data_IF_246955041720
#
_entry.id   IF_246955041720
#
_cell.length_a   1.000
_cell.length_b   1.000
_cell.length_c   1.000
_cell.angle_alpha   90.00
_cell.angle_beta   90.00
_cell.angle_gamma   90.00
#
_symmetry.space_group_name_H-M   'P 1'
#
loop_
_entity.id
_entity.type
_entity.pdbx_description
1 polymer ?
#
# COMPACT_ATOMS: atom_id res chain seq x y z
N UNK A 1 -1.67 -7.49 -0.14
CA UNK A 1 -1.96 -8.98 0.50
C UNK A 1 -3.20 -9.65 0.39
N UNK A 2 -4.67 -8.72 0.16
CA UNK A 2 -5.59 -9.36 0.52
C UNK A 2 -5.93 -10.17 -1.22
N UNK A 3 -5.44 -9.47 -2.50
CA UNK A 3 -5.74 -10.12 -3.86
C UNK A 3 -6.94 -9.81 -4.36
N UNK A 4 -7.12 -9.64 -6.05
CA UNK A 4 -8.01 -8.69 -6.88
C UNK A 4 -9.42 -9.33 -6.46
N UNK A 5 -9.34 -10.81 -6.05
CA UNK A 5 -10.56 -11.80 -6.21
C UNK A 5 -11.08 -11.15 -5.32
N UNK A 6 -10.39 -10.46 -4.13
CA UNK A 6 -11.00 -10.41 -2.60
C UNK A 6 -11.38 -8.85 -2.30
N UNK A 7 -10.93 -8.29 -2.77
CA UNK A 7 -11.02 -6.74 -2.76
C UNK A 7 -12.69 -6.69 -2.99
N UNK A 8 -13.34 -6.71 -3.51
CA UNK A 8 -15.10 -6.71 -2.85
C UNK A 8 -15.14 -7.38 -1.91
N UNK A 9 -14.72 -8.37 -1.69
CA UNK A 9 -15.26 -8.91 0.25
C UNK A 9 -15.05 -8.33 0.97
N UNK A 10 -13.87 -7.57 0.80
CA UNK A 10 -12.84 -7.11 2.37
C UNK A 10 -13.89 -5.78 2.11
N UNK A 11 -14.20 -5.35 0.82
CA UNK A 11 -14.80 -3.87 1.15
C UNK A 11 -15.80 -4.84 2.20
N UNK A 12 -16.88 -5.03 1.43
CA UNK A 12 -18.08 -5.30 2.26
C UNK A 12 -17.90 -5.84 3.49
N UNK A 13 -17.36 -6.59 4.14
CA UNK A 13 -16.90 -7.10 5.35
C UNK A 13 -16.63 -5.60 6.16
N UNK A 14 -15.82 -4.81 5.72
CA UNK A 14 -15.59 -3.56 6.01
C UNK A 14 -16.97 -2.65 6.36
N UNK A 15 -17.31 -2.41 5.23
CA UNK A 15 -19.20 -2.09 5.46
C UNK A 15 -20.04 -2.45 6.30
N UNK A 16 -19.98 -3.96 6.94
CA UNK A 16 -21.02 -4.42 7.21
C UNK A 16 -20.22 -4.51 9.02
N UNK A 17 -19.09 -3.80 9.14
CA UNK A 17 -18.70 -3.70 10.17
C UNK A 17 -18.36 -2.61 11.10
N UNK A 18 -19.09 -1.37 9.83
CA UNK A 18 -18.85 0.33 10.18
C UNK A 18 -20.49 0.52 10.93
N UNK A 19 -20.60 1.21 11.97
CA UNK A 19 -21.63 1.34 12.21
C UNK A 19 -22.07 2.42 11.30
N UNK A 20 -23.31 2.73 11.32
CA UNK A 20 -24.17 3.98 10.75
C UNK A 20 -23.17 4.96 10.23
N UNK A 21 -22.66 6.00 11.33
CA UNK A 21 -21.79 7.11 10.94
C UNK A 21 -20.17 6.71 10.98
N UNK A 22 -20.05 5.55 10.76
CA UNK A 22 -18.65 5.60 11.21
C UNK A 22 -17.60 5.94 9.52
N UNK A 23 -16.27 5.91 9.81
CA UNK A 23 -15.63 5.87 8.87
C UNK A 23 -14.39 5.12 9.05
N UNK A 24 -14.05 4.64 7.58
CA UNK A 24 -12.79 3.66 7.42
C UNK A 24 -11.84 4.18 6.67
N UNK A 25 -10.47 4.71 7.27
CA UNK A 25 -9.42 4.86 6.43
C UNK A 25 -8.83 3.51 5.91
N UNK A 26 -8.37 3.68 4.28
CA UNK A 26 -7.60 2.48 3.75
C UNK A 26 -6.65 3.12 3.68
N UNK A 27 -5.08 2.83 4.19
CA UNK A 27 -4.19 3.34 3.62
C UNK A 27 -3.47 2.47 2.87
N UNK A 28 -2.81 2.40 1.77
CA UNK A 28 -2.73 1.16 0.95
C UNK A 28 -1.28 1.57 -0.08
N UNK A 29 -0.24 0.85 -0.42
CA UNK A 29 0.38 1.23 -1.44
C UNK A 29 -0.62 0.31 -3.03
N UNK A 30 -0.23 1.53 -3.83
CA UNK A 30 -1.30 1.50 -5.13
C UNK A 30 -0.29 1.64 -6.67
N UNK A 31 -0.85 1.18 -7.56
CA UNK A 31 -0.36 1.87 -8.92
C UNK A 31 -1.54 1.98 -10.07
N UNK A 32 -0.78 2.27 -11.34
CA UNK A 32 -1.01 3.21 -12.12
C UNK A 32 -2.42 2.46 -12.78
N UNK A 33 -1.58 1.24 -13.21
CA UNK A 33 -2.23 0.67 -14.37
C UNK A 33 -2.98 -0.95 -13.51
N UNK A 34 -4.61 -0.99 -13.54
CA UNK A 34 -4.78 -2.70 -12.98
C UNK A 34 -4.08 -3.66 -13.65
N UNK A 35 -4.03 -4.45 -13.12
CA UNK A 35 -3.12 -5.49 -13.16
C UNK A 35 -3.76 -6.68 -12.18
N UNK A 36 -3.23 -8.04 -12.14
CA UNK A 36 -3.87 -9.14 -11.71
C UNK A 36 -2.68 -9.96 -11.09
N UNK A 37 -1.52 -9.24 -11.31
CA UNK A 37 -0.26 -10.17 -11.33
C UNK A 37 0.45 -9.26 -10.60
N UNK A 38 1.86 -9.82 -9.56
CA UNK A 38 2.54 -9.35 -8.48
C UNK A 38 3.63 -9.21 -9.14
N UNK A 39 4.74 -8.19 -9.20
CA UNK A 39 6.40 -8.14 -9.72
C UNK A 39 7.32 -9.78 -9.19
N UNK A 40 7.27 -10.61 -10.03
CA UNK A 40 8.04 -11.83 -9.97
C UNK A 40 9.11 -11.98 -9.30
N UNK A 41 10.11 -11.26 -8.69
CA UNK A 41 11.48 -11.29 -7.77
C UNK A 41 10.48 -10.73 -6.50
N UNK A 42 10.10 -9.51 -6.42
CA UNK A 42 9.22 -9.46 -4.98
C UNK A 42 8.20 -10.21 -4.59
N UNK A 43 7.51 -10.71 -5.08
CA UNK A 43 6.75 -12.52 -4.81
C UNK A 43 7.53 -13.62 -4.53
N UNK A 44 8.80 -13.66 -4.97
CA UNK A 44 9.14 -14.64 -5.02
C UNK A 44 10.31 -14.39 -3.57
N UNK A 45 10.90 -13.47 -3.04
CA UNK A 45 11.46 -13.32 -2.18
C UNK A 45 11.30 -12.06 -1.07
N UNK A 46 10.50 -11.44 -1.24
CA UNK A 46 9.83 -10.67 -0.03
C UNK A 46 8.26 -10.60 0.54
N UNK A 47 7.34 -10.42 -0.41
CA UNK A 47 5.74 -10.85 0.03
C UNK A 47 5.74 -11.87 -0.66
N UNK A 48 5.19 -12.98 -0.90
CA UNK A 48 4.31 -13.54 -1.39
C UNK A 48 3.01 -13.49 -1.48
N UNK A 49 2.42 -13.59 -2.56
CA UNK A 49 0.96 -13.24 -2.79
C UNK A 49 0.41 -11.74 -2.97
N UNK A 50 1.90 -11.04 -2.59
CA UNK A 50 1.39 -9.90 -2.59
C UNK A 50 1.15 -9.06 -4.46
N UNK A 51 -0.19 -7.91 -4.15
CA UNK A 51 -0.79 -7.51 -5.12
C UNK A 51 -0.81 -6.13 -4.87
N UNK A 52 -0.47 -5.00 -6.26
CA UNK A 52 -0.98 -3.58 -5.84
C UNK A 52 -2.33 -3.32 -6.58
N UNK A 53 -3.15 -2.82 -5.87
CA UNK A 53 -4.51 -2.66 -6.31
C UNK A 53 -3.92 -0.55 -7.21
N UNK A 54 -5.02 -0.92 -8.35
CA UNK A 54 -5.17 0.01 -9.07
C UNK A 54 -6.00 1.13 -8.27
N UNK A 55 -6.51 2.40 -8.63
CA UNK A 55 -7.24 3.10 -8.54
C UNK A 55 -8.97 2.51 -8.97
N UNK A 56 -8.83 2.25 -9.97
CA UNK A 56 -10.33 1.51 -11.09
C UNK A 56 -10.01 0.05 -9.81
N UNK A 57 -9.60 -0.44 -9.99
CA UNK A 57 -9.70 -1.90 -9.09
C UNK A 57 -10.26 -1.51 -7.55
N UNK A 58 -10.22 -0.16 -6.50
CA UNK A 58 -10.44 -0.03 -5.65
C UNK A 58 -11.87 0.64 -5.48
N UNK A 59 -12.05 1.66 -6.76
CA UNK A 59 -13.65 2.00 -7.07
C UNK A 59 -14.82 0.79 -7.20
N UNK A 60 -14.08 0.07 -8.22
CA UNK A 60 -14.73 -0.84 -8.23
C UNK A 60 -15.50 -2.16 -7.13
N UNK A 61 -14.81 -1.35 -6.18
CA UNK A 61 -14.37 -2.91 -4.77
C UNK A 61 -15.42 -1.97 -3.77
N UNK A 62 -15.53 -0.61 -4.11
CA UNK A 62 -15.90 0.40 -3.24
C UNK A 62 -17.84 0.17 -3.70
N UNK A 63 -17.65 0.18 -5.11
CA UNK A 63 -19.11 0.15 -5.81
C UNK A 63 -20.49 -0.04 -5.21
N UNK A 64 -21.14 0.80 -4.51
CA UNK A 64 -22.74 0.27 -4.20
C UNK A 64 -22.69 -0.12 -2.74
N UNK A 65 -20.70 -0.17 -2.14
CA UNK A 65 -20.96 -0.19 -0.94
C UNK A 65 -20.76 0.73 0.40
N UNK A 66 -19.52 1.52 -0.50
CA UNK A 66 -19.11 2.57 0.35
C UNK A 66 -18.57 3.78 -0.35
N UNK A 67 -19.03 5.01 -0.08
CA UNK A 67 -18.79 6.42 -0.35
C UNK A 67 -17.09 6.76 0.39
N UNK A 68 -17.00 7.34 -1.26
CA UNK A 68 -15.42 8.27 -1.18
C UNK A 68 -15.50 9.20 -0.66
N UNK A 69 -15.43 9.63 0.61
CA UNK A 69 -15.03 10.82 1.36
C UNK A 69 -13.88 11.92 1.05
N UNK A 70 -12.63 11.05 0.47
CA UNK A 70 -11.47 11.71 0.67
C UNK A 70 -10.91 10.57 -0.25
N UNK A 71 -9.34 11.24 -0.90
CA UNK A 71 -8.23 10.47 -1.55
C UNK A 71 -7.03 11.44 -1.68
N UNK A 72 -6.44 10.98 -0.24
CA UNK A 72 -4.69 11.57 -0.48
C UNK A 72 -3.64 10.60 -1.23
N UNK A 73 -2.82 11.14 -2.00
CA UNK A 73 -1.54 10.85 -2.53
C UNK A 73 -0.77 11.41 -1.96
N UNK A 74 0.20 10.79 -1.56
CA UNK A 74 1.67 11.02 -1.29
C UNK A 74 2.59 9.92 -1.34
N UNK A 75 2.44 9.20 -2.50
CA UNK A 75 3.48 8.50 -2.84
C UNK A 75 5.11 9.12 -2.90
N UNK A 76 5.02 10.55 -3.10
CA UNK A 76 6.74 10.81 -3.15
C UNK A 76 7.59 10.79 -1.57
N UNK A 77 6.35 10.58 -0.78
CA UNK A 77 7.16 10.12 0.58
C UNK A 77 7.56 9.12 1.16
N UNK A 78 7.10 8.15 0.20
CA UNK A 78 7.52 6.56 0.58
C UNK A 78 8.95 6.43 0.29
N UNK A 79 9.55 7.45 -1.24
CA UNK A 79 10.81 7.59 -0.96
C UNK A 79 11.99 7.68 -0.09
N UNK A 80 11.77 8.74 0.70
CA UNK A 80 12.75 9.15 1.68
C UNK A 80 12.69 8.14 2.75
N UNK A 81 11.31 7.36 3.25
CA UNK A 81 11.21 6.72 3.94
C UNK A 81 11.99 5.14 3.82
N UNK A 82 11.74 4.76 2.41
CA UNK A 82 12.77 3.39 2.33
C UNK A 82 14.18 4.08 2.29
N UNK A 83 14.33 5.35 2.17
CA UNK A 83 15.56 5.49 1.95
C UNK A 83 16.72 5.53 3.69
N UNK A 84 15.91 6.18 4.48
CA UNK A 84 15.98 6.27 5.86
C UNK A 84 15.85 4.86 6.03
N UNK A 85 15.10 3.79 5.95
CA UNK A 85 15.09 2.36 6.22
C UNK A 85 16.38 1.48 5.89
N UNK A 86 16.88 2.13 4.15
CA UNK A 86 18.02 1.58 3.87
C UNK A 86 19.68 2.22 4.42
N UNK A 87 19.04 3.44 5.05
CA UNK A 87 20.49 3.69 5.59
C UNK A 87 20.77 2.92 7.41
N UNK A 88 19.54 3.44 7.81
CA UNK A 88 19.60 2.40 8.85
C UNK A 88 19.82 0.81 9.06
N UNK A 89 19.55 0.31 8.10
CA UNK A 89 19.88 -1.13 7.44
C UNK A 89 21.58 -1.03 7.45
N UNK A 90 21.86 -0.47 6.82
CA UNK A 90 23.69 -0.65 6.22
C UNK A 90 24.21 -0.46 7.30
N UNK A 91 24.09 1.09 7.99
CA UNK A 91 24.16 1.41 9.32
C UNK A 91 24.76 0.02 10.26
N UNK A 92 23.47 -0.53 10.40
CA UNK A 92 23.47 -1.55 11.10
C UNK A 92 23.82 -3.28 10.78
N UNK A 93 24.26 -2.92 9.10
CA UNK A 93 24.50 -4.33 8.86
C UNK A 93 25.43 -5.23 9.82
N UNK A 94 26.61 -4.40 10.45
CA UNK A 94 27.68 -5.33 11.09
C UNK A 94 27.05 -6.47 11.97
N UNK A 95 26.15 -5.76 12.77
CA UNK A 95 25.18 -6.36 14.10
C UNK A 95 24.72 -7.71 13.53
N UNK A 96 24.32 -7.68 12.48
CA UNK A 96 22.86 -8.47 11.82
C UNK A 96 23.85 -9.76 10.98
N UNK A 97 25.26 -9.31 10.09
CA UNK A 97 25.86 -10.13 9.09
C UNK A 97 25.92 -11.57 9.56
N UNK A 98 26.36 -11.88 10.47
CA UNK A 98 26.72 -13.18 11.39
C UNK A 98 25.00 -14.34 11.20
N UNK A 99 23.98 -13.58 11.11
CA UNK A 99 22.83 -13.91 11.21
C UNK A 99 22.30 -14.18 10.18
N UNK A 100 22.26 -13.24 9.30
CA UNK A 100 21.39 -13.70 7.72
C UNK A 100 22.80 -13.50 6.64
N UNK A 101 23.86 -13.41 6.55
CA UNK A 101 24.77 -13.86 5.47
C UNK A 101 24.66 -12.56 4.62
N UNK A 102 25.91 -12.86 3.37
CA UNK A 102 26.12 -11.99 2.41
C UNK A 102 24.58 -11.86 1.66
N UNK A 103 24.25 -12.92 1.20
CA UNK A 103 23.39 -13.28 0.38
C UNK A 103 21.24 -12.41 0.99
N UNK A 104 21.22 -12.46 2.03
CA UNK A 104 20.11 -11.37 2.60
C UNK A 104 20.39 -10.32 2.39
N UNK A 105 21.89 -9.71 2.57
CA UNK A 105 22.27 -8.22 2.78
C UNK A 105 21.96 -8.00 1.68
N UNK A 106 22.29 -8.49 0.24
CA UNK A 106 21.98 -8.27 -1.29
C UNK A 106 20.68 -8.05 -1.78
N UNK A 107 19.98 -9.19 -1.19
CA UNK A 107 18.35 -9.40 -1.78
C UNK A 107 17.67 -7.82 -0.60
N UNK A 108 18.32 -7.91 0.38
CA UNK A 108 17.53 -6.94 1.33
C UNK A 108 17.67 -5.22 0.63
N UNK A 109 19.19 -5.33 -0.11
CA UNK A 109 19.34 -3.79 -0.36
C UNK A 109 18.72 -3.40 -1.11
N UNK A 110 18.76 -4.35 -2.31
CA UNK A 110 17.75 -4.65 -3.72
C UNK A 110 16.45 -3.84 -3.10
N UNK A 111 15.46 -5.21 -2.34
CA UNK A 111 14.09 -4.92 -2.12
C UNK A 111 14.24 -3.27 -2.04
N UNK A 112 15.04 -2.73 -0.70
CA UNK A 112 14.69 -1.22 -0.15
C UNK A 112 14.96 -0.18 -1.55
N UNK A 113 16.09 -0.66 -2.40
CA UNK A 113 16.41 0.23 -3.66
C UNK A 113 15.81 0.50 -4.30
N UNK A 114 15.57 -0.50 -4.73
CA UNK A 114 14.30 -0.94 -6.01
C UNK A 114 12.88 -0.17 -5.62
N UNK A 115 12.31 -0.87 -4.51
CA UNK A 115 10.85 0.10 -3.90
C UNK A 115 10.95 1.52 -4.16
N UNK A 116 12.01 2.31 -3.32
CA UNK A 116 12.27 3.26 -3.30
C UNK A 116 12.58 4.01 -5.10
N UNK A 117 13.14 3.37 -6.13
CA UNK A 117 13.49 3.91 -7.71
C UNK A 117 11.79 3.77 -7.69
N UNK A 118 11.19 2.99 -7.53
CA UNK A 118 9.91 2.84 -7.74
C UNK A 118 9.04 4.01 -7.46
N UNK A 119 8.51 4.21 -6.15
CA UNK A 119 7.88 5.55 -5.68
C UNK A 119 8.82 6.93 -6.17
N UNK A 120 9.91 6.86 -6.46
CA UNK A 120 10.42 8.08 -6.63
C UNK A 120 10.14 8.39 -8.56
N UNK A 121 10.55 7.19 -9.26
CA UNK A 121 9.62 7.06 -10.59
C UNK A 121 7.76 7.31 -10.83
N UNK A 122 7.80 7.19 -9.82
CA UNK A 122 5.98 7.42 -9.89
C UNK A 122 4.97 6.07 -10.39
N UNK A 123 5.68 4.88 -10.39
CA UNK A 123 5.10 3.77 -10.74
C UNK A 123 4.60 3.31 -9.59
N UNK A 124 5.14 3.09 -8.26
CA UNK A 124 4.14 3.09 -7.17
C UNK A 124 3.32 3.91 -6.84
N UNK A 125 2.67 4.48 -5.96
CA UNK A 125 1.52 5.50 -5.64
C UNK A 125 1.44 4.92 -3.83
N UNK A 126 1.05 5.69 -2.76
CA UNK A 126 1.02 5.65 -1.69
C UNK A 126 -0.38 6.46 -1.32
N UNK A 127 -1.45 5.93 -0.86
CA UNK A 127 -2.57 6.03 -0.93
C UNK A 127 -3.13 6.16 0.88
N UNK A 128 -4.08 7.42 1.31
CA UNK A 128 -5.20 7.54 1.92
C UNK A 128 -6.47 7.51 1.18
N UNK A 129 -7.24 6.47 1.71
CA UNK A 129 -8.70 6.94 1.23
C UNK A 129 -9.28 6.55 2.30
N UNK A 130 -10.48 7.75 2.62
CA UNK A 130 -11.19 8.05 3.41
C UNK A 130 -12.88 7.80 2.93
N UNK A 131 -13.39 6.37 4.13
CA UNK A 131 -14.82 5.73 3.24
C UNK A 131 -16.02 5.88 4.43
N UNK A 132 -17.13 6.09 4.00
CA UNK A 132 -17.85 6.16 5.12
C UNK A 132 -19.47 4.83 4.17
N UNK A 133 -20.09 4.25 4.92
CA UNK A 133 -21.49 3.34 4.17
C UNK A 133 -22.00 4.03 3.96
N UNK A 134 -22.68 5.29 4.23
CA UNK A 134 -23.84 6.11 3.93
C UNK A 134 -23.66 7.64 3.78
N UNK A 135 -22.39 8.15 3.47
CA UNK A 135 -22.20 9.79 3.31
C UNK A 135 -21.95 10.12 4.72
N UNK A 136 -21.29 10.95 4.66
CA UNK A 136 -21.67 12.49 5.88
C UNK A 136 -22.25 13.20 5.24
N UNK A 137 -22.56 13.60 6.65
CA UNK A 137 -23.17 15.21 6.41
C UNK A 137 -22.40 16.37 6.38
N UNK A 138 -22.23 17.30 5.22
CA UNK A 138 -21.34 18.05 4.79
C UNK A 138 -19.91 17.71 4.26
N UNK A 139 -19.08 18.80 4.23
CA UNK A 139 -17.89 18.06 3.89
C UNK A 139 -17.11 17.14 4.58
N UNK A 140 -16.10 16.52 4.08
CA UNK A 140 -15.09 15.64 4.95
C UNK A 140 -13.76 16.77 5.01
N UNK A 141 -13.55 17.25 6.10
CA UNK A 141 -12.43 18.20 6.13
C UNK A 141 -11.12 17.11 6.81
N UNK A 142 -10.22 16.95 5.92
CA UNK A 142 -9.23 15.69 5.92
C UNK A 142 -7.72 17.23 6.77
N UNK A 143 -6.90 16.28 7.73
CA UNK A 143 -6.31 17.44 8.45
C UNK A 143 -5.06 16.96 7.43
N UNK A 144 -4.91 18.24 6.73
CA UNK A 144 -3.70 18.63 5.84
C UNK A 144 -2.51 19.82 6.15
#
# INVERSE_FOLDING_TARGET
>A
HVGVKNYRTFMSLVRDLLVHDGLFLLHTIGRLQSKTDCEPWISRYIFPNSMLPSAKQICEACEGLLVLEDWHSFGPDYDPTLMTWYDNFTTKWHELRETYGERFYRMWTYYLLSCAGAFRARSNQLWQLVLSPHGIEGRYDAPR
#
